data_IF_847757760931
#
_entry.id   IF_847757760931
#
_cell.length_a   1.000
_cell.length_b   1.000
_cell.length_c   1.000
_cell.angle_alpha   90.00
_cell.angle_beta   90.00
_cell.angle_gamma   90.00
#
_symmetry.space_group_name_H-M   'P 1'
#
loop_
_entity.id
_entity.type
_entity.pdbx_description
1 polymer ?
#
# COMPACT_ATOMS: atom_id res chain seq x y z
N UNK A 1 -20.24 -34.94 -0.95
CA UNK A 1 -19.07 -34.39 -0.75
C UNK A 1 -18.95 -33.28 -1.44
N UNK A 2 -18.89 -33.27 -2.62
CA UNK A 2 -18.21 -32.39 -4.08
C UNK A 2 -18.92 -30.79 -4.00
N UNK A 3 -20.55 -30.81 -2.99
CA UNK A 3 -20.93 -29.45 -2.76
C UNK A 3 -20.47 -28.64 -2.25
N UNK A 4 -19.92 -29.21 -0.88
CA UNK A 4 -18.95 -28.38 0.00
C UNK A 4 -17.82 -27.66 -0.40
N UNK A 5 -17.12 -28.26 -1.04
CA UNK A 5 -15.81 -27.43 -1.93
C UNK A 5 -15.97 -27.02 -2.82
N UNK A 6 -16.78 -26.98 -3.88
CA UNK A 6 -17.67 -26.12 -4.45
C UNK A 6 -18.15 -24.70 -4.13
N UNK A 7 -18.68 -24.80 -3.24
CA UNK A 7 -19.22 -23.87 -2.03
C UNK A 7 -18.14 -23.10 -1.89
N UNK A 8 -17.49 -23.59 -1.30
CA UNK A 8 -16.12 -23.13 -0.70
C UNK A 8 -15.58 -22.04 -1.39
N UNK A 9 -15.34 -22.43 -2.85
CA UNK A 9 -14.32 -21.33 -3.93
C UNK A 9 -15.24 -20.79 -4.23
N UNK A 10 -16.72 -21.15 -4.34
CA UNK A 10 -17.17 -19.79 -4.15
C UNK A 10 -17.44 -18.60 -3.61
N UNK A 11 -17.22 -19.04 -2.22
CA UNK A 11 -17.33 -17.78 -1.17
C UNK A 11 -15.61 -17.05 -0.83
N UNK A 12 -14.93 -17.72 -1.02
CA UNK A 12 -13.13 -17.58 -0.81
C UNK A 12 -13.04 -15.79 -2.25
N UNK A 13 -13.87 -16.16 -3.61
CA UNK A 13 -13.22 -15.05 -4.46
C UNK A 13 -13.95 -13.66 -3.77
N UNK A 14 -15.47 -14.00 -3.44
CA UNK A 14 -16.05 -13.03 -2.63
C UNK A 14 -16.25 -12.46 -1.49
N UNK A 15 -15.25 -13.18 -0.45
CA UNK A 15 -14.66 -12.20 0.74
C UNK A 15 -13.65 -11.62 0.70
N UNK A 16 -12.57 -12.14 -0.43
CA UNK A 16 -11.69 -11.43 -1.05
C UNK A 16 -11.96 -9.85 -1.42
N UNK A 17 -13.01 -9.68 -2.41
CA UNK A 17 -13.05 -8.50 -2.50
C UNK A 17 -14.04 -7.66 -1.73
N UNK A 18 -14.42 -8.34 -0.72
CA UNK A 18 -15.13 -7.54 -0.05
C UNK A 18 -13.93 -7.13 1.00
N UNK A 19 -13.21 -7.93 1.50
CA UNK A 19 -11.94 -7.45 2.25
C UNK A 19 -11.09 -5.80 1.40
N UNK A 20 -11.00 -6.19 -0.36
CA UNK A 20 -10.19 -5.43 -0.91
C UNK A 20 -11.00 -4.20 -0.91
N UNK A 21 -12.28 -4.08 -1.15
CA UNK A 21 -13.16 -2.96 -0.90
C UNK A 21 -13.36 -2.29 0.86
N UNK A 22 -12.99 -3.26 1.76
CA UNK A 22 -13.56 -2.21 2.91
C UNK A 22 -11.93 -1.86 3.22
N UNK A 23 -10.90 -2.37 2.64
CA UNK A 23 -9.64 -1.91 3.34
C UNK A 23 -9.14 -0.89 2.28
N UNK A 24 -9.49 -0.99 0.98
CA UNK A 24 -8.80 0.20 0.35
C UNK A 24 -9.87 0.88 -0.04
N UNK A 25 -11.06 1.16 -0.12
CA UNK A 25 -11.97 2.57 -0.05
C UNK A 25 -12.62 2.58 0.97
N UNK A 26 -13.56 1.46 1.90
CA UNK A 26 -14.53 2.05 2.84
C UNK A 26 -13.61 2.48 3.93
N UNK A 27 -12.54 1.62 4.46
CA UNK A 27 -12.13 2.10 5.66
C UNK A 27 -11.25 3.27 5.33
N UNK A 28 -10.29 3.63 4.34
CA UNK A 28 -10.06 5.33 3.82
C UNK A 28 -10.62 6.08 4.03
N UNK A 29 -11.51 5.98 3.02
CA UNK A 29 -13.10 7.31 3.21
C UNK A 29 -13.48 7.44 4.70
N UNK A 30 -14.26 6.71 5.11
CA UNK A 30 -14.41 6.73 6.33
C UNK A 30 -13.57 7.66 7.21
N UNK A 31 -12.72 6.85 7.23
CA UNK A 31 -11.23 7.88 8.29
C UNK A 31 -10.78 9.54 7.41
N UNK A 32 -11.23 10.00 6.20
CA UNK A 32 -11.42 10.80 5.32
C UNK A 32 -12.33 11.64 6.34
N UNK A 33 -14.13 10.99 6.43
CA UNK A 33 -15.15 11.95 6.66
C UNK A 33 -14.96 11.94 8.16
N UNK A 34 -14.67 11.19 8.98
CA UNK A 34 -14.03 11.79 10.36
C UNK A 34 -13.10 12.50 10.68
N UNK A 35 -12.13 12.58 10.01
CA UNK A 35 -11.01 13.64 9.74
C UNK A 35 -11.95 14.97 9.32
N UNK A 36 -12.21 14.87 8.39
CA UNK A 36 -13.26 16.47 8.02
C UNK A 36 -13.91 17.13 9.43
N UNK A 37 -14.50 16.55 10.04
CA UNK A 37 -15.35 17.50 11.50
C UNK A 37 -14.26 17.47 12.60
N UNK A 38 -13.05 16.82 12.17
CA UNK A 38 -12.43 17.17 13.50
C UNK A 38 -11.59 18.85 13.48
N UNK A 39 -11.72 18.97 14.65
CA UNK A 39 -12.01 20.62 14.68
C UNK A 39 -9.96 20.81 15.29
N UNK A 40 -9.31 19.66 14.86
CA UNK A 40 -8.07 19.80 15.52
C UNK A 40 -6.79 19.36 14.56
N UNK A 41 -5.47 20.16 14.97
CA UNK A 41 -4.38 20.22 14.49
C UNK A 41 -3.85 18.77 13.98
N UNK A 42 -4.67 17.80 13.92
CA UNK A 42 -4.76 16.33 13.38
C UNK A 42 -5.34 16.65 12.17
N UNK A 43 -5.11 17.64 11.26
CA UNK A 43 -5.65 17.48 9.82
C UNK A 43 -5.28 16.65 9.25
N UNK A 44 -6.19 16.53 7.96
CA UNK A 44 -6.02 16.17 6.62
C UNK A 44 -4.11 15.70 5.95
N UNK A 45 -3.56 17.14 6.71
CA UNK A 45 -1.88 17.10 6.73
C UNK A 45 -1.14 16.08 7.41
N UNK A 46 -1.51 15.52 8.55
CA UNK A 46 -1.01 14.72 9.01
C UNK A 46 -1.16 13.08 8.70
N UNK A 47 -2.60 13.43 8.04
CA UNK A 47 -3.32 11.82 7.75
C UNK A 47 -3.53 10.74 6.92
N UNK A 48 -3.42 12.06 6.02
CA UNK A 48 -3.53 12.30 4.18
C UNK A 48 -2.71 10.73 3.84
N UNK A 49 -1.56 11.40 3.58
CA UNK A 49 -0.30 10.21 3.38
C UNK A 49 -0.75 8.56 3.92
N UNK A 50 -0.84 8.11 5.15
CA UNK A 50 -1.34 6.89 5.48
C UNK A 50 -2.32 6.76 5.63
N UNK A 51 -3.75 7.11 5.18
CA UNK A 51 -4.86 7.06 4.66
C UNK A 51 -4.52 6.47 3.11
N UNK A 52 -4.38 6.95 2.66
CA UNK A 52 -3.85 6.90 1.19
C UNK A 52 -2.86 5.76 0.96
N UNK A 53 -1.64 5.75 1.38
CA UNK A 53 -0.93 4.30 1.44
C UNK A 53 -2.02 2.92 1.84
N UNK A 54 -2.71 2.80 2.74
CA UNK A 54 -3.02 1.69 3.45
C UNK A 54 -4.37 1.22 2.34
N UNK A 55 -4.95 2.72 1.62
CA UNK A 55 -6.09 2.52 0.84
C UNK A 55 -5.53 1.88 -0.76
N UNK A 56 -4.78 2.42 -1.19
CA UNK A 56 -3.91 1.60 -1.90
C UNK A 56 -3.24 0.23 -2.29
N UNK A 57 -2.57 0.14 -0.62
CA UNK A 57 -2.15 -1.59 -0.02
C UNK A 57 -3.17 -2.22 -0.46
N UNK A 58 -4.16 -1.97 0.86
CA UNK A 58 -6.03 -2.65 0.56
C UNK A 58 -6.14 -3.12 -0.74
N UNK A 59 -6.19 -1.58 -1.59
CA UNK A 59 -7.23 -2.20 -2.97
C UNK A 59 -5.79 -2.87 -4.07
N UNK A 60 -4.45 -2.54 -3.77
CA UNK A 60 -4.04 -3.51 -4.90
C UNK A 60 -3.50 -4.71 -4.50
N UNK A 61 -2.69 -4.75 -3.03
CA UNK A 61 -2.25 -6.00 -2.58
C UNK A 61 -3.53 -7.01 -2.50
N UNK A 62 -4.51 -7.00 -2.17
CA UNK A 62 -5.99 -8.07 -2.17
C UNK A 62 -6.50 -8.22 -2.79
N UNK A 63 -6.58 -6.92 -4.33
CA UNK A 63 -7.31 -7.51 -5.24
C UNK A 63 -6.15 -8.15 -6.06
N UNK A 64 -4.70 -7.98 -6.40
CA UNK A 64 -3.95 -8.93 -7.02
C UNK A 64 -3.66 -10.04 -6.37
N UNK A 65 -3.79 -10.12 -5.21
CA UNK A 65 -3.70 -11.47 -4.03
C UNK A 65 -4.75 -12.66 -4.75
N UNK A 66 -6.12 -11.79 -4.88
CA UNK A 66 -7.70 -12.59 -5.09
C UNK A 66 -7.95 -12.91 -6.24
N UNK A 67 -7.12 -11.77 -7.47
CA UNK A 67 -7.58 -12.45 -8.71
C UNK A 67 -5.94 -12.83 -9.33
N UNK A 68 -5.09 -12.62 -8.38
CA UNK A 68 -3.85 -13.36 -9.42
C UNK A 68 -3.07 -12.65 -10.49
N UNK A 69 -3.41 -12.12 -10.80
CA UNK A 69 -3.20 -10.89 -12.04
C UNK A 69 -3.15 -9.83 -11.35
N UNK A 70 -1.51 -9.22 -11.42
CA UNK A 70 -0.94 -8.16 -11.49
C UNK A 70 -1.51 -7.04 -11.65
N UNK A 71 -2.01 -7.02 -13.05
CA UNK A 71 -3.13 -5.50 -13.96
C UNK A 71 -3.95 -5.35 -12.70
N UNK A 72 -4.91 -6.46 -12.47
CA UNK A 72 -6.00 -6.34 -11.70
C UNK A 72 -5.86 -5.13 -10.58
N UNK A 73 -4.56 -5.52 -9.83
CA UNK A 73 -4.45 -4.78 -8.34
C UNK A 73 -3.79 -3.35 -8.61
N UNK A 74 -2.67 -3.44 -10.03
CA UNK A 74 -2.55 -1.96 -10.25
C UNK A 74 -3.62 -1.20 -10.52
N UNK A 75 -4.98 -1.97 -11.87
CA UNK A 75 -5.47 -1.07 -12.16
C UNK A 75 -6.48 -0.52 -10.82
N UNK A 76 -6.97 -1.26 -9.58
CA UNK A 76 -7.68 -1.16 -8.34
C UNK A 76 -7.16 0.16 -7.47
N UNK A 77 -5.52 -0.30 -7.50
CA UNK A 77 -4.76 0.72 -6.70
C UNK A 77 -4.89 1.87 -7.77
N UNK A 78 -4.70 2.28 -8.38
CA UNK A 78 -4.54 3.29 -9.09
C UNK A 78 -6.25 4.19 -8.92
N UNK A 79 -7.18 3.21 -9.41
CA UNK A 79 -8.70 3.59 -9.42
C UNK A 79 -8.69 4.19 -7.78
N UNK A 80 -8.43 3.64 -6.79
CA UNK A 80 -8.66 3.76 -5.42
C UNK A 80 -7.87 4.99 -5.00
N UNK A 81 -6.49 5.14 -5.42
CA UNK A 81 -5.63 6.63 -5.12
C UNK A 81 -6.18 7.73 -5.72
N UNK A 82 -6.87 7.33 -6.81
CA UNK A 82 -7.62 8.35 -7.75
C UNK A 82 -8.94 9.10 -7.37
N UNK A 83 -9.41 7.95 -6.48
CA UNK A 83 -10.63 8.00 -6.21
C UNK A 83 -10.87 8.72 -4.75
N UNK A 84 -9.61 8.18 -3.86
CA UNK A 84 -9.53 8.99 -2.70
C UNK A 84 -8.98 10.49 -2.72
N UNK A 85 -8.45 10.51 -3.50
CA UNK A 85 -7.53 11.89 -3.94
C UNK A 85 -8.71 12.78 -3.94
N UNK A 86 -9.52 12.57 -5.45
CA UNK A 86 -11.05 13.62 -5.56
C UNK A 86 -11.58 13.62 -4.08
N UNK A 87 -11.71 12.09 -3.64
CA UNK A 87 -12.77 12.44 -2.63
C UNK A 87 -12.32 13.83 -1.70
N UNK A 88 -10.53 13.71 -1.10
CA UNK A 88 -9.77 14.28 -0.43
C UNK A 88 -9.96 16.31 -0.81
N UNK A 89 -9.63 15.97 -1.97
CA UNK A 89 -10.25 17.56 -2.56
C UNK A 89 -11.61 18.36 -2.21
N UNK A 90 -12.87 17.40 -2.92
CA UNK A 90 -13.99 17.16 -2.74
C UNK A 90 -14.59 17.13 -1.15
N UNK A 91 -13.29 17.11 0.36
CA UNK A 91 -13.69 17.76 1.30
C UNK A 91 -12.72 18.87 1.39
N UNK A 92 -12.72 19.13 0.48
CA UNK A 92 -11.86 20.54 1.36
C UNK A 92 -10.20 20.50 1.21
N UNK A 93 -9.62 19.50 1.11
CA UNK A 93 -8.08 19.85 1.40
C UNK A 93 -7.46 20.83 -0.02
N UNK A 94 -6.65 21.87 0.12
CA UNK A 94 -6.21 22.79 -0.90
C UNK A 94 -5.46 21.68 -1.63
N UNK A 95 -5.59 22.54 -2.81
CA UNK A 95 -5.26 21.87 -4.47
C UNK A 95 -3.97 21.51 -4.39
N UNK A 96 -3.62 20.17 -4.53
CA UNK A 96 -1.48 19.14 -4.49
C UNK A 96 -0.98 20.49 -4.86
N UNK A 97 0.13 20.89 -4.72
CA UNK A 97 0.99 21.60 -4.97
C UNK A 97 1.82 20.57 -6.35
N UNK A 98 1.67 19.67 -5.87
CA UNK A 98 2.51 18.53 -6.78
C UNK A 98 1.75 17.52 -7.51
N UNK A 99 0.72 17.93 -8.70
CA UNK A 99 0.17 16.89 -9.35
C UNK A 99 0.85 15.46 -10.11
N UNK A 100 2.14 15.86 -10.67
CA UNK A 100 2.92 15.06 -10.85
C UNK A 100 3.94 14.31 -10.00
N UNK A 101 3.99 14.62 -8.87
CA UNK A 101 4.59 14.21 -7.87
C UNK A 101 3.51 13.10 -7.28
N UNK A 102 2.36 13.47 -6.80
CA UNK A 102 1.23 12.39 -6.07
C UNK A 102 0.80 11.34 -7.25
N UNK A 103 0.96 11.78 -8.62
CA UNK A 103 0.95 10.69 -10.12
C UNK A 103 1.80 9.37 -9.80
N UNK A 104 2.74 10.45 -9.51
CA UNK A 104 4.24 9.42 -9.34
C UNK A 104 4.11 8.19 -8.00
N UNK A 105 3.44 8.83 -7.05
CA UNK A 105 3.82 7.93 -5.50
C UNK A 105 2.49 7.26 -5.71
N UNK A 106 1.48 7.54 -6.32
CA UNK A 106 0.36 6.53 -6.24
C UNK A 106 0.52 5.36 -7.36
N UNK A 107 1.44 5.80 -8.41
CA UNK A 107 1.96 4.94 -9.69
C UNK A 107 2.82 3.65 -9.35
N UNK A 108 3.72 4.44 -8.88
CA UNK A 108 5.08 3.39 -7.86
C UNK A 108 4.45 2.55 -7.30
N UNK A 109 3.79 2.77 -6.14
CA UNK A 109 2.83 2.77 -5.10
C UNK A 109 1.90 1.47 -5.39
N UNK A 110 1.32 1.71 -6.33
CA UNK A 110 -0.07 0.65 -7.33
C UNK A 110 1.23 -0.31 -7.44
N UNK A 111 1.94 -0.37 -8.53
CA UNK A 111 2.62 -1.71 -8.95
C UNK A 111 3.79 -2.16 -7.34
N UNK A 112 4.37 -1.77 -7.00
CA UNK A 112 4.24 -2.60 -5.61
C UNK A 112 3.69 -3.53 -4.44
N UNK A 113 2.60 -2.50 -4.23
CA UNK A 113 2.14 -3.47 -3.90
C UNK A 113 0.64 -4.43 -4.59
N UNK A 114 0.59 -4.31 -5.68
CA UNK A 114 -0.07 -5.31 -6.46
C UNK A 114 1.15 -6.68 -7.15
N UNK A 115 2.64 -5.98 -6.82
CA UNK A 115 3.30 -7.06 -7.34
C UNK A 115 3.57 -7.96 -5.61
N UNK A 116 3.55 -7.00 -4.36
CA UNK A 116 3.53 -8.11 -3.56
C UNK A 116 2.15 -9.18 -3.56
N UNK A 117 1.00 -8.71 -3.70
CA UNK A 117 0.04 -9.87 -3.49
C UNK A 117 -0.06 -10.79 -4.69
N UNK A 118 0.73 -9.80 -5.98
CA UNK A 118 0.57 -11.31 -7.19
C UNK A 118 1.52 -12.37 -6.57
N UNK A 119 3.05 -12.33 -5.87
CA UNK A 119 3.76 -12.78 -5.35
C UNK A 119 2.89 -13.77 -4.07
N UNK A 120 2.04 -13.01 -3.54
CA UNK A 120 1.36 -14.67 -2.16
C UNK A 120 0.52 -15.00 -3.30
N UNK A 121 -0.39 -14.59 -4.03
CA UNK A 121 -0.98 -15.85 -4.95
C UNK A 121 -0.53 -16.44 -5.68
N UNK A 122 0.92 -16.93 -6.20
CA UNK A 122 1.56 -17.43 -6.79
C UNK A 122 1.86 -18.17 -5.18
N UNK A 123 2.38 -18.32 -4.44
CA UNK A 123 3.10 -18.79 -3.50
C UNK A 123 1.83 -19.26 -2.24
N UNK A 124 0.97 -19.20 -2.29
CA UNK A 124 -0.37 -19.61 -1.93
C UNK A 124 -1.83 -20.57 -2.00
N UNK A 125 -1.01 -20.69 -3.13
CA UNK A 125 -1.82 -21.80 -3.75
C UNK A 125 -3.87 -21.05 -3.51
N UNK A 126 -4.14 -20.19 -3.25
CA UNK A 126 -5.69 -19.85 -3.49
C UNK A 126 -6.01 -18.92 -1.93
N UNK A 127 -4.75 -19.13 -1.38
CA UNK A 127 -4.60 -18.62 0.35
C UNK A 127 -4.17 -16.79 0.43
N UNK A 128 -3.98 -16.74 -0.87
CA UNK A 128 -2.62 -15.64 -1.11
C UNK A 128 -3.16 -14.24 -0.67
N UNK A 129 -4.68 -14.24 -0.62
CA UNK A 129 -5.16 -12.78 -0.44
C UNK A 129 -5.45 -13.18 1.32
N UNK A 130 -5.35 -13.83 2.07
CA UNK A 130 -5.46 -14.25 3.17
C UNK A 130 -3.81 -13.34 4.06
N UNK A 131 -3.01 -13.65 2.97
CA UNK A 131 -1.55 -13.27 3.81
C UNK A 131 -1.44 -11.44 3.14
N UNK A 132 -2.09 -11.36 1.89
CA UNK A 132 -2.25 -9.79 1.88
C UNK A 132 -3.30 -9.07 3.00
N UNK A 133 -4.45 -9.52 3.39
CA UNK A 133 -5.01 -9.04 4.46
C UNK A 133 -4.47 -8.99 5.73
N UNK A 134 -3.69 -9.75 6.25
CA UNK A 134 -2.68 -9.90 7.57
C UNK A 134 -1.90 -9.08 7.35
N UNK A 135 -1.29 -9.14 6.23
CA UNK A 135 -0.11 -7.74 5.91
C UNK A 135 -0.59 -5.98 6.37
N UNK A 136 -1.89 -6.21 5.04
CA UNK A 136 -2.36 -4.48 5.30
C UNK A 136 -2.77 -4.26 6.27
N UNK A 137 -3.52 -5.40 6.98
CA UNK A 137 -4.29 -4.92 8.36
C UNK A 137 -3.41 -4.59 9.43
N UNK A 138 -1.80 -5.11 9.72
CA UNK A 138 -0.76 -5.33 10.21
C UNK A 138 -0.14 -3.95 9.95
N UNK A 139 0.39 -3.36 8.68
CA UNK A 139 1.08 -2.24 8.62
C UNK A 139 -0.08 -1.12 8.58
N UNK A 140 -1.49 -1.39 8.97
CA UNK A 140 -2.43 -0.11 8.84
C UNK A 140 -2.23 0.00 10.12
N UNK A 141 -2.02 -0.71 11.30
CA UNK A 141 -2.05 -0.77 12.89
C UNK A 141 -0.53 0.03 13.10
N UNK A 142 0.59 -0.54 13.01
CA UNK A 142 1.64 0.62 12.74
C UNK A 142 1.50 1.71 12.56
N UNK A 143 1.05 2.18 10.91
CA UNK A 143 1.30 3.04 10.20
C UNK A 143 0.48 4.26 11.14
N UNK A 144 -1.01 4.08 11.25
CA UNK A 144 -2.22 4.64 11.53
C UNK A 144 -1.87 5.02 13.69
N UNK A 145 -1.07 4.59 13.90
CA UNK A 145 -0.70 4.25 15.80
C UNK A 145 0.35 5.23 15.61
N UNK A 146 1.92 5.10 14.32
CA UNK A 146 2.95 6.08 14.37
C UNK A 146 2.41 7.46 13.81
N UNK A 147 1.15 7.69 12.88
CA UNK A 147 0.54 9.10 12.78
C UNK A 147 -0.35 9.27 13.67
N UNK A 148 -0.64 8.62 14.51
CA UNK A 148 -1.71 9.11 15.94
C UNK A 148 -0.78 9.61 16.55
N UNK A 149 0.25 9.03 16.96
CA UNK A 149 1.67 9.04 18.57
C UNK A 149 2.74 8.55 17.83
N UNK A 150 3.62 10.52 17.38
CA UNK A 150 4.99 9.93 16.38
C UNK A 150 5.49 10.24 18.00
N UNK A 151 6.67 8.32 17.80
CA UNK A 151 7.68 8.33 18.48
C UNK A 151 7.58 7.09 19.27
N UNK A 152 6.29 6.41 19.13
CA UNK A 152 5.82 5.11 19.58
C UNK A 152 6.57 4.25 19.16
N UNK A 153 6.98 4.14 17.81
CA UNK A 153 7.46 3.03 17.32
C UNK A 153 8.38 3.60 16.82
N UNK A 154 10.13 2.68 17.00
CA UNK A 154 11.47 3.03 16.17
C UNK A 154 11.49 3.39 15.00
N UNK A 155 12.18 4.39 14.45
CA UNK A 155 12.56 4.58 13.18
C UNK A 155 13.01 3.34 12.43
N UNK A 156 13.87 2.76 12.77
CA UNK A 156 14.32 1.49 12.11
C UNK A 156 13.02 0.58 11.79
N UNK A 157 12.20 0.33 12.47
CA UNK A 157 10.89 -0.71 12.27
C UNK A 157 9.79 0.60 11.56
N UNK A 158 9.88 1.29 11.42
CA UNK A 158 9.03 2.35 10.31
C UNK A 158 9.22 2.10 9.16
N UNK A 159 11.23 2.29 8.78
CA UNK A 159 11.94 2.25 7.58
C UNK A 159 12.06 0.72 7.07
N UNK A 160 11.03 -0.70 7.82
CA UNK A 160 11.13 -1.59 7.19
C UNK A 160 9.48 -1.79 6.80
N UNK A 161 8.68 -0.89 6.89
CA UNK A 161 7.00 -0.82 6.61
C UNK A 161 6.77 -0.26 4.75
N UNK A 162 6.45 -0.78 3.90
CA UNK A 162 6.17 -0.40 2.46
C UNK A 162 4.91 0.76 2.64
N UNK A 163 3.95 0.41 3.38
CA UNK A 163 3.03 1.29 3.68
C UNK A 163 4.03 2.71 3.62
N UNK A 164 4.60 2.65 4.82
CA UNK A 164 5.61 3.73 5.15
C UNK A 164 6.14 4.13 4.38
N UNK A 165 6.45 4.05 3.42
CA UNK A 165 7.49 4.49 2.11
C UNK A 165 6.43 4.93 1.46
N UNK A 166 5.20 4.34 1.14
CA UNK A 166 4.20 5.12 0.22
C UNK A 166 3.31 6.52 1.10
N UNK A 167 3.55 6.23 2.28
CA UNK A 167 3.01 7.36 2.83
C UNK A 167 4.53 8.72 2.77
N UNK A 168 5.75 8.18 3.00
CA UNK A 168 6.64 9.55 3.01
C UNK A 168 6.16 10.24 2.04
N UNK A 169 6.12 9.32 0.23
CA UNK A 169 6.35 9.87 -0.01
C UNK A 169 4.35 10.60 -0.91
N UNK A 170 3.89 10.07 -0.80
CA UNK A 170 2.59 10.94 -0.60
C UNK A 170 2.50 11.83 0.18
N UNK A 171 2.90 12.03 1.58
CA UNK A 171 2.89 13.18 2.73
C UNK A 171 4.04 14.14 2.00
N UNK A 172 4.90 13.93 1.18
CA UNK A 172 5.91 14.56 0.85
C UNK A 172 5.39 15.76 -0.45
N UNK A 173 4.10 15.05 -1.40
CA UNK A 173 3.23 15.63 -2.90
C UNK A 173 2.52 16.93 -1.43
N UNK A 174 1.40 15.82 -0.59
CA UNK A 174 0.20 16.91 0.25
C UNK A 174 1.09 17.76 0.68
N UNK A 175 2.46 17.90 1.21
CA UNK A 175 3.45 18.97 2.28
C UNK A 175 3.83 20.33 1.16
N UNK A 176 3.47 19.78 -0.18
CA UNK A 176 4.48 20.85 -0.76
C UNK A 176 5.95 21.13 -1.26
N UNK A 177 6.22 19.93 -0.71
CA UNK A 177 8.02 19.57 -1.09
C UNK A 177 8.13 18.41 -2.45
N UNK A 178 6.96 17.90 -2.64
CA UNK A 178 7.31 16.95 -4.19
C UNK A 178 7.86 15.51 -3.52
N UNK A 179 7.24 14.52 -4.28
CA UNK A 179 7.44 13.38 -3.84
C UNK A 179 9.13 12.96 -4.37
N UNK A 180 9.48 14.14 -4.80
CA UNK A 180 11.17 13.98 -5.00
C UNK A 180 12.02 14.06 -3.55
N UNK A 181 11.30 14.43 -2.74
CA UNK A 181 12.07 14.69 -1.47
C UNK A 181 12.13 13.58 -0.64
N UNK A 182 11.07 12.27 -1.12
CA UNK A 182 10.89 11.51 -0.72
C UNK A 182 12.02 9.84 -1.57
N UNK A 183 13.01 10.18 -2.34
CA UNK A 183 13.68 9.40 -3.51
C UNK A 183 13.58 7.77 -3.00
N UNK A 184 14.12 7.99 -1.92
CA UNK A 184 14.75 6.91 -0.88
C UNK A 184 13.60 5.60 -0.79
N UNK A 185 12.31 6.61 -0.57
CA UNK A 185 11.07 5.80 -0.38
C UNK A 185 10.38 5.30 -1.50
N UNK A 186 10.81 6.26 -2.72
CA UNK A 186 10.39 5.63 -3.92
C UNK A 186 11.03 4.35 -4.67
N UNK A 187 12.64 4.47 -4.36
CA UNK A 187 13.43 3.64 -4.49
C UNK A 187 13.45 2.37 -3.93
N UNK A 188 12.99 2.48 -3.10
CA UNK A 188 12.86 1.39 -2.02
C UNK A 188 11.28 0.61 -2.38
N UNK A 189 10.04 1.60 -2.64
CA UNK A 189 8.97 0.65 -3.50
C UNK A 189 9.22 -0.01 -4.77
N UNK A 190 9.71 0.85 -5.99
CA UNK A 190 10.09 0.52 -7.01
C UNK A 190 10.87 -0.45 -7.47
N UNK A 191 11.81 -0.45 -6.18
CA UNK A 191 13.53 -1.59 -6.42
C UNK A 191 12.53 -2.87 -5.90
N UNK A 192 11.80 -2.65 -4.92
CA UNK A 192 10.91 -4.11 -4.16
C UNK A 192 10.18 -4.32 -5.09
N UNK A 193 9.12 -3.91 -5.57
CA UNK A 193 8.53 -4.13 -6.92
C UNK A 193 9.38 -5.13 -7.65
N UNK A 194 9.67 -4.33 -8.33
CA UNK A 194 10.90 -4.79 -9.46
C UNK A 194 11.71 -5.89 -9.04
N UNK A 195 12.10 -6.38 -8.22
CA UNK A 195 12.91 -7.46 -7.62
C UNK A 195 11.99 -8.36 -7.76
N UNK A 196 10.40 -7.93 -6.79
CA UNK A 196 9.42 -8.98 -6.94
C UNK A 196 9.07 -9.64 -8.00
N UNK A 197 8.63 -8.40 -8.87
CA UNK A 197 8.58 -8.67 -10.76
C UNK A 197 9.54 -9.82 -11.30
N UNK A 198 10.97 -9.28 -11.07
CA UNK A 198 11.88 -10.49 -11.59
C UNK A 198 11.77 -11.77 -11.46
N UNK A 199 11.81 -12.36 -10.07
CA UNK A 199 12.06 -13.36 -9.30
C UNK A 199 10.99 -14.21 -9.04
N UNK A 200 9.62 -13.01 -9.65
CA UNK A 200 8.37 -13.91 -9.56
C UNK A 200 8.18 -14.42 -11.42
N UNK A 201 9.09 -13.79 -12.12
CA UNK A 201 8.52 -14.43 -13.56
C UNK A 201 9.69 -15.37 -14.11
N UNK A 202 11.13 -14.58 -13.68
CA UNK A 202 12.35 -15.79 -14.68
C UNK A 202 13.06 -16.53 -13.44
N UNK A 203 13.00 -16.67 -12.37
CA UNK A 203 13.69 -17.34 -11.10
C UNK A 203 12.86 -18.43 -11.05
N UNK A 204 13.65 -19.70 -10.77
CA UNK A 204 13.01 -21.00 -10.33
C UNK A 204 12.44 -21.02 -9.16
N UNK A 205 11.05 -21.78 -8.51
CA UNK A 205 10.68 -21.88 -7.35
C UNK A 205 11.31 -21.39 -6.20
N UNK A 206 12.55 -21.84 -5.99
CA UNK A 206 13.26 -21.90 -4.36
C UNK A 206 13.42 -20.48 -4.00
N UNK A 207 14.00 -19.93 -4.90
CA UNK A 207 14.29 -18.36 -3.82
C UNK A 207 13.54 -17.21 -3.95
N UNK A 208 12.59 -17.09 -4.70
CA UNK A 208 11.77 -15.72 -4.94
C UNK A 208 11.77 -15.05 -3.62
N UNK A 209 11.76 -15.35 -2.15
CA UNK A 209 11.42 -15.06 -1.10
C UNK A 209 12.71 -14.47 -0.31
N UNK A 210 13.74 -14.91 -0.52
CA UNK A 210 15.24 -14.97 -0.36
C UNK A 210 15.62 -13.62 -1.07
N UNK A 211 15.51 -13.39 -2.28
CA UNK A 211 15.87 -12.33 -3.13
C UNK A 211 15.15 -11.21 -2.79
N UNK A 212 13.55 -11.48 -2.68
CA UNK A 212 12.75 -10.51 -2.54
C UNK A 212 12.93 -9.80 -1.10
N UNK A 213 13.38 -10.27 0.08
CA UNK A 213 13.61 -10.17 1.45
C UNK A 213 14.74 -9.18 1.58
N UNK A 214 16.11 -9.98 0.93
CA UNK A 214 17.77 -8.83 1.01
C UNK A 214 17.42 -7.70 0.19
N UNK A 215 16.46 -7.58 -0.81
CA UNK A 215 16.40 -6.51 -1.79
C UNK A 215 15.33 -5.98 -0.79
N UNK A 216 14.54 -5.97 -0.08
CA UNK A 216 13.15 -5.04 0.77
C UNK A 216 14.57 -4.64 2.21
N UNK A 217 15.34 -5.43 2.82
CA UNK A 217 16.12 -5.02 3.72
C UNK A 217 17.21 -4.32 3.52
N UNK A 218 17.98 -4.48 2.24
CA UNK A 218 18.81 -3.38 1.61
C UNK A 218 18.09 -1.96 1.57
N UNK A 219 17.14 -1.80 1.06
CA UNK A 219 16.36 -0.69 0.75
C UNK A 219 15.79 -0.07 1.67
N UNK A 220 15.08 -1.07 3.04
CA UNK A 220 14.88 -0.56 4.30
C UNK A 220 16.41 0.16 4.78
N UNK A 221 17.09 -0.12 4.86
CA UNK A 221 18.57 0.49 5.24
C UNK A 221 18.84 1.58 4.46
N UNK A 222 18.56 1.91 3.70
CA UNK A 222 18.64 3.26 2.46
C UNK A 222 17.71 4.38 2.86
N UNK A 223 16.30 3.68 3.35
CA UNK A 223 14.97 4.71 3.67
C UNK A 223 15.40 5.08 5.48
N UNK A 224 15.93 4.03 5.98
CA UNK A 224 16.09 4.29 7.47
C UNK A 224 17.63 5.62 7.52
N UNK A 225 18.67 5.10 6.87
CA UNK A 225 19.97 6.12 6.61
C UNK A 225 19.58 7.35 6.21
N UNK A 226 18.93 7.25 4.64
CA UNK A 226 18.98 8.32 3.69
C UNK A 226 17.11 8.52 3.86
N UNK A 227 16.53 9.28 4.86
CA UNK A 227 15.15 9.12 4.73
C UNK A 227 14.79 10.32 3.73
N UNK A 228 15.65 11.24 3.52
CA UNK A 228 15.15 12.50 2.57
C UNK A 228 16.34 12.62 1.19
N UNK A 229 16.94 11.49 1.10
CA UNK A 229 17.59 11.51 -0.38
C UNK A 229 16.84 11.87 -1.60
#
# INVERSE_FOLDING_TARGET
MKSSVQDQLLTWPRLAWLSAALAGIVAPATAMLVLVDASAPASFASFGGPILAIGLMGAGMIAAAAAGRLWIGVLLAILTGTGLTLLAHALGVPTLPHLLGIGLAIFIASISFSARGALFAKSAKGKGWWIALAVVAGEAAVVLTAAAEPGVWPDWLLALLPAQWANMAIQATLNGTGALAARSALIALGGTAAATLFVTRLWPRRWPYLIMFTTWLGLAALVYHYPHF
#
